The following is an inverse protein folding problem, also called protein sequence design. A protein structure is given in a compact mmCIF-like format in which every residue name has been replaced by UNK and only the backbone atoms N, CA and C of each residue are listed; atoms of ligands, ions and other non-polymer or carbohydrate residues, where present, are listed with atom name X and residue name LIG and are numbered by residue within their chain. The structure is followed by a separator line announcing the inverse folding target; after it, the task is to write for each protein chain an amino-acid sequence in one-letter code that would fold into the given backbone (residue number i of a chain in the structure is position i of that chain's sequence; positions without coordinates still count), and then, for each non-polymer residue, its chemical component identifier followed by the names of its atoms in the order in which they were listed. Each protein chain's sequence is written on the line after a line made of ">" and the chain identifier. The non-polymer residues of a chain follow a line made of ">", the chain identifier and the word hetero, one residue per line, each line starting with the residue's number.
data_IF_372349340875
#
_entry.id   IF_372349340875
#
_cell.length_a   1.000
_cell.length_b   1.000
_cell.length_c   1.000
_cell.angle_alpha   90.00
_cell.angle_beta   90.00
_cell.angle_gamma   90.00
#
_symmetry.space_group_name_H-M   'P 1'
#
loop_
_entity.id
_entity.type
_entity.pdbx_description
1 polymer ?
#
# COMPACT_ATOMS: atom_id res chain seq x y z
N UNK A 1 -14.86 24.81 -14.08
CA UNK A 1 -13.91 23.96 -15.38
C UNK A 1 -15.04 22.64 -14.97
N UNK A 2 -15.69 22.13 -16.21
CA UNK A 2 -16.53 21.43 -15.75
C UNK A 2 -16.03 20.03 -15.24
N UNK A 3 -16.62 19.50 -14.34
CA UNK A 3 -15.91 18.42 -13.88
C UNK A 3 -15.58 17.19 -15.00
N UNK A 4 -14.45 16.29 -14.55
CA UNK A 4 -13.92 15.32 -14.99
C UNK A 4 -15.12 14.34 -15.37
N UNK A 5 -15.42 13.91 -16.34
CA UNK A 5 -16.41 12.55 -16.50
C UNK A 5 -16.78 11.07 -15.17
N UNK A 6 -15.24 10.93 -14.74
CA UNK A 6 -15.37 10.16 -14.18
C UNK A 6 -15.30 10.40 -12.44
N UNK A 7 -15.01 12.23 -12.21
CA UNK A 7 -15.47 11.99 -11.08
C UNK A 7 -16.87 12.08 -10.46
N UNK A 8 -16.77 11.71 -9.00
CA UNK A 8 -17.85 11.33 -8.03
C UNK A 8 -17.71 12.08 -6.81
N UNK A 9 -18.85 11.63 -5.90
CA UNK A 9 -18.86 11.89 -4.64
C UNK A 9 -17.51 12.00 -3.80
N UNK A 10 -17.03 10.77 -3.80
CA UNK A 10 -15.79 10.07 -3.37
C UNK A 10 -14.59 11.46 -3.33
N UNK A 11 -14.58 11.64 -4.86
CA UNK A 11 -13.12 12.57 -4.74
C UNK A 11 -13.62 13.93 -4.25
N UNK A 12 -15.11 14.08 -4.17
CA UNK A 12 -15.13 15.38 -3.46
C UNK A 12 -14.85 15.26 -1.87
N UNK A 13 -15.00 14.30 -1.27
CA UNK A 13 -14.85 13.87 0.22
C UNK A 13 -12.87 13.56 0.02
N UNK A 14 -12.44 13.64 -0.48
CA UNK A 14 -11.30 13.78 -0.44
C UNK A 14 -10.40 14.72 -1.04
N UNK A 15 -11.25 15.39 -1.84
CA UNK A 15 -10.49 16.65 -2.18
C UNK A 15 -9.05 16.26 -3.24
N UNK A 16 -9.81 15.15 -4.41
CA UNK A 16 -9.38 14.86 -5.77
C UNK A 16 -9.59 14.82 -6.64
N UNK A 17 -9.71 15.04 -8.25
CA UNK A 17 -10.13 15.08 -9.05
C UNK A 17 -10.59 13.90 -9.66
N UNK A 18 -9.60 13.33 -9.40
CA UNK A 18 -10.02 11.61 -10.80
C UNK A 18 -9.56 10.55 -9.64
N UNK A 19 -10.90 9.04 -9.74
CA UNK A 19 -11.18 8.35 -8.54
C UNK A 19 -9.96 7.12 -8.86
N UNK A 20 -8.21 7.50 -8.99
CA UNK A 20 -7.23 7.32 -9.74
C UNK A 20 -6.85 7.32 -8.26
N UNK A 21 -5.68 6.11 -7.35
CA UNK A 21 -5.40 5.86 -6.14
C UNK A 21 -3.94 5.08 -6.50
N UNK A 22 -2.53 5.73 -6.32
CA UNK A 22 -1.65 5.18 -6.66
C UNK A 22 -1.19 4.71 -5.01
N UNK A 23 -1.04 3.05 -5.52
CA UNK A 23 -1.05 1.69 -4.30
C UNK A 23 0.34 2.49 -3.32
N UNK A 24 -0.21 2.19 -2.00
CA UNK A 24 1.60 2.66 -1.56
C UNK A 24 2.49 1.24 -1.31
N UNK A 25 3.63 1.28 -2.10
CA UNK A 25 3.97 0.16 -2.54
C UNK A 25 5.97 -0.11 -1.89
N UNK A 26 6.27 -1.09 -1.50
CA UNK A 26 7.61 -1.39 -1.38
C UNK A 26 8.07 -1.47 -0.08
N UNK A 27 8.58 -2.46 0.30
CA UNK A 27 9.88 -2.11 1.44
C UNK A 27 11.33 -1.28 1.54
N UNK A 28 11.35 -0.22 2.13
CA UNK A 28 12.47 0.61 1.66
C UNK A 28 12.02 1.39 0.68
N UNK A 29 10.96 1.99 -0.12
CA UNK A 29 10.23 3.28 -0.41
C UNK A 29 10.99 4.09 -1.32
N UNK A 30 11.05 2.66 -2.38
CA UNK A 30 11.71 2.76 -3.94
C UNK A 30 10.94 2.96 -4.72
N UNK A 31 9.79 1.68 -4.56
CA UNK A 31 8.18 2.04 -5.58
C UNK A 31 7.40 3.10 -5.41
N UNK A 32 7.42 3.80 -4.07
CA UNK A 32 6.07 4.82 -4.62
C UNK A 32 7.02 5.95 -3.40
N UNK A 33 8.35 6.57 -4.23
CA UNK A 33 9.05 7.19 -3.34
C UNK A 33 7.92 8.84 -3.92
N UNK A 34 8.57 9.71 -2.76
CA UNK A 34 7.55 11.30 -2.85
C UNK A 34 7.47 12.11 -4.39
N UNK A 35 8.23 11.58 -5.07
CA UNK A 35 8.31 12.28 -6.51
C UNK A 35 7.04 11.53 -7.02
N UNK A 36 6.92 10.64 -7.88
CA UNK A 36 5.77 9.76 -8.18
C UNK A 36 4.36 10.25 -7.02
N UNK A 37 4.72 9.62 -5.33
CA UNK A 37 3.29 10.32 -5.11
C UNK A 37 2.83 11.78 -5.21
N UNK A 38 3.38 12.92 -5.27
CA UNK A 38 3.59 14.13 -5.69
C UNK A 38 3.11 14.13 -7.24
N UNK A 39 3.36 13.92 -8.31
CA UNK A 39 3.00 13.69 -9.58
C UNK A 39 1.75 13.16 -9.91
N UNK A 40 1.19 12.30 -8.81
CA UNK A 40 0.20 11.31 -9.10
C UNK A 40 -0.74 12.05 -8.09
N UNK A 41 -0.78 12.80 -7.45
CA UNK A 41 -1.08 13.99 -6.65
C UNK A 41 -1.59 15.07 -7.26
N UNK A 42 -0.88 15.43 -8.28
CA UNK A 42 -0.46 16.71 -9.08
C UNK A 42 -1.50 16.68 -10.33
N UNK A 43 -1.29 15.39 -10.34
CA UNK A 43 -2.44 15.26 -11.84
C UNK A 43 -3.91 14.71 -11.74
N UNK A 44 -3.80 15.30 -10.28
CA UNK A 44 -5.84 14.97 -9.92
C UNK A 44 -5.96 14.01 -9.32
N UNK A 45 -5.35 12.86 -9.04
CA UNK A 45 -5.29 11.10 -8.65
C UNK A 45 -4.81 11.30 -6.38
N UNK A 46 -4.69 10.39 -6.17
CA UNK A 46 -3.99 10.27 -5.13
C UNK A 46 -2.85 9.79 -4.84
N UNK A 47 -1.64 9.76 -4.78
CA UNK A 47 -0.62 9.17 -4.94
C UNK A 47 -0.69 8.56 -2.94
N UNK A 48 0.01 7.56 -3.02
CA UNK A 48 -0.14 7.16 -1.56
C UNK A 48 1.34 6.61 -1.56
N UNK A 49 2.11 7.06 -0.24
CA UNK A 49 3.43 6.48 -0.01
C UNK A 49 3.43 5.47 1.08
N UNK A 50 4.26 4.60 0.36
CA UNK A 50 4.60 3.18 1.02
C UNK A 50 5.73 3.33 2.13
N UNK A 51 5.17 3.36 3.54
CA UNK A 51 6.13 3.65 4.39
C UNK A 51 6.31 2.37 5.41
N UNK A 52 6.28 1.20 5.05
CA UNK A 52 6.45 0.16 5.44
C UNK A 52 7.97 -0.42 5.87
N UNK A 53 8.41 -1.00 6.53
CA UNK A 53 9.93 -0.94 6.89
C UNK A 53 11.23 0.86 6.66
N UNK A 54 10.73 1.67 6.67
CA UNK A 54 10.97 3.10 7.05
C UNK A 54 11.42 3.29 8.54
N UNK A 55 12.50 3.89 8.74
CA UNK A 55 12.40 4.16 10.20
C UNK A 55 11.04 5.91 10.05
N UNK A 56 10.98 6.05 11.41
CA UNK A 56 10.24 7.13 11.72
C UNK A 56 10.53 8.71 11.26
N UNK A 57 12.15 8.69 11.17
CA UNK A 57 12.59 9.74 10.94
C UNK A 57 12.23 9.78 8.86
N UNK A 58 13.10 8.79 8.26
CA UNK A 58 12.74 8.18 7.27
C UNK A 58 11.14 8.82 6.55
N UNK A 59 10.39 8.28 7.70
CA UNK A 59 9.02 8.09 6.96
C UNK A 59 8.79 9.77 7.02
N UNK A 60 9.35 10.64 8.29
CA UNK A 60 8.80 12.34 8.35
C UNK A 60 9.36 13.15 7.21
N UNK A 61 10.80 12.50 7.02
CA UNK A 61 11.91 13.44 5.62
C UNK A 61 10.79 13.56 4.54
N UNK A 62 10.18 11.93 3.97
CA UNK A 62 9.32 11.77 2.84
C UNK A 62 8.10 12.43 2.96
N UNK A 63 7.20 12.54 4.38
CA UNK A 63 6.27 13.38 4.14
C UNK A 63 6.64 14.50 3.74
N UNK A 64 7.07 15.22 4.57
CA UNK A 64 7.90 16.72 4.13
C UNK A 64 8.05 16.81 2.58
N UNK A 65 8.90 15.78 1.99
CA UNK A 65 8.97 16.20 0.77
C UNK A 65 8.32 16.13 0.06
N UNK A 66 7.50 15.08 0.00
CA UNK A 66 5.65 15.17 -0.86
C UNK A 66 5.43 16.80 -0.98
N UNK A 67 5.16 17.38 0.45
CA UNK A 67 4.66 18.53 0.76
C UNK A 67 5.30 19.62 -0.11
N UNK A 68 6.76 19.54 -0.04
CA UNK A 68 7.57 20.49 -0.83
C UNK A 68 6.81 20.31 -2.17
N UNK A 69 6.28 18.98 -2.75
CA UNK A 69 6.30 18.74 -4.29
C UNK A 69 4.92 19.16 -4.68
N UNK A 70 4.01 19.71 -3.58
CA UNK A 70 2.63 19.74 -4.04
C UNK A 70 1.42 20.20 -2.55
N UNK A 71 0.79 20.51 -3.10
CA UNK A 71 -0.34 21.39 -2.03
C UNK A 71 -2.12 20.14 -1.71
N UNK A 72 -1.46 19.06 -3.43
CA UNK A 72 -2.60 18.41 -3.67
C UNK A 72 -2.91 17.36 -2.26
N UNK A 73 -3.86 16.76 -1.89
CA UNK A 73 -3.91 15.51 -0.98
C UNK A 73 -3.21 14.41 -1.36
N UNK A 74 -2.45 13.68 -0.26
CA UNK A 74 -1.59 12.28 -0.68
C UNK A 74 -2.16 11.67 0.93
N UNK A 75 -1.90 10.07 0.44
CA UNK A 75 -1.72 9.39 1.74
C UNK A 75 -0.66 8.67 1.68
N UNK A 76 -0.61 7.81 3.11
CA UNK A 76 0.26 7.16 3.87
C UNK A 76 0.03 5.38 4.19
N UNK A 77 0.68 4.54 3.38
CA UNK A 77 0.25 3.56 3.73
C UNK A 77 1.16 2.49 4.87
N UNK A 78 0.41 1.44 5.56
CA UNK A 78 1.47 1.07 6.77
C UNK A 78 0.56 -0.28 6.83
N UNK A 79 1.60 -0.91 6.74
CA UNK A 79 1.46 -2.48 7.35
C UNK A 79 1.16 -2.93 9.11
N UNK A 80 -0.62 -2.97 9.05
CA UNK A 80 -0.39 -3.17 10.24
C UNK A 80 -0.97 -4.80 10.83
N UNK A 81 0.02 -5.36 10.76
CA UNK A 81 -0.51 -6.87 11.02
C UNK A 81 -0.59 -7.06 12.17
N UNK A 82 -2.08 -7.83 12.14
CA UNK A 82 -2.85 -8.09 13.51
C UNK A 82 -2.27 -9.22 14.32
N UNK A 83 -1.56 -9.90 14.34
CA UNK A 83 -0.65 -10.95 14.63
C UNK A 83 1.18 -10.63 14.34
N UNK A 84 1.78 -10.33 14.95
CA UNK A 84 3.17 -10.17 15.19
C UNK A 84 3.54 -11.64 15.76
N UNK A 85 4.40 -12.29 15.36
CA UNK A 85 4.82 -13.30 16.43
C UNK A 85 6.27 -13.19 16.99
N UNK A 86 6.27 -13.35 18.35
CA UNK A 86 7.36 -13.16 18.99
C UNK A 86 8.27 -12.87 18.64
N UNK A 87 8.95 -12.09 18.09
CA UNK A 87 10.29 -11.95 17.13
C UNK A 87 11.38 -11.53 18.06
N UNK A 88 12.40 -11.34 17.82
CA UNK A 88 13.73 -10.92 18.85
C UNK A 88 13.82 -9.37 17.65
N UNK A 89 14.15 -8.23 18.66
CA UNK A 89 14.06 -6.59 18.67
C UNK A 89 14.90 -6.65 17.26
N UNK A 90 15.74 -7.35 16.86
CA UNK A 90 17.00 -7.02 15.93
C UNK A 90 16.57 -7.96 14.70
N UNK A 91 16.96 -7.46 13.60
CA UNK A 91 17.20 -8.11 12.51
C UNK A 91 18.29 -9.22 12.64
N UNK A 92 18.96 -8.99 13.07
CA UNK A 92 20.30 -9.67 13.59
C UNK A 92 19.96 -10.86 14.59
N UNK A 93 18.88 -10.92 15.55
CA UNK A 93 18.18 -11.39 16.27
C UNK A 93 17.18 -12.42 15.20
N UNK A 94 16.76 -11.94 14.23
CA UNK A 94 15.63 -12.48 13.85
C UNK A 94 16.43 -13.80 13.10
N UNK A 95 17.49 -13.08 12.38
CA UNK A 95 18.09 -14.44 11.08
C UNK A 95 19.03 -15.29 12.14
N UNK A 96 18.97 -15.00 13.62
CA UNK A 96 19.59 -16.24 14.58
C UNK A 96 18.97 -17.13 14.79
N UNK A 97 17.93 -16.76 15.08
CA UNK A 97 16.35 -17.74 15.51
C UNK A 97 16.20 -18.21 13.98
N UNK A 98 16.05 -17.76 12.86
CA UNK A 98 15.66 -18.42 11.34
C UNK A 98 16.50 -19.18 11.45
N UNK A 99 17.92 -19.31 11.56
CA UNK A 99 18.97 -20.29 11.44
C UNK A 99 19.45 -21.38 12.17
N UNK A 100 18.59 -21.24 13.64
CA UNK A 100 18.26 -22.17 15.09
C UNK A 100 16.94 -22.85 14.76
N UNK A 101 15.76 -22.45 14.10
CA UNK A 101 14.55 -23.48 13.86
C UNK A 101 14.78 -23.98 12.20
N UNK A 102 15.35 -23.30 11.42
CA UNK A 102 15.04 -23.81 10.12
C UNK A 102 16.50 -24.41 9.60
N UNK A 103 17.73 -24.63 10.04
CA UNK A 103 19.02 -24.63 9.28
C UNK A 103 19.30 -24.87 8.19
N UNK A 104 17.92 -25.42 7.55
CA UNK A 104 17.82 -26.11 5.95
C UNK A 104 17.92 -25.24 5.29
N UNK A 105 16.86 -24.34 5.91
CA UNK A 105 16.78 -22.92 4.70
C UNK A 105 18.03 -21.72 5.21
N UNK A 106 18.53 -21.82 6.00
CA UNK A 106 19.52 -20.95 6.15
C UNK A 106 20.74 -21.85 5.26
N UNK A 107 21.16 -22.89 5.56
CA UNK A 107 22.22 -23.17 4.32
C UNK A 107 21.74 -23.48 3.11
N UNK A 108 20.54 -23.32 2.60
CA UNK A 108 20.04 -23.31 1.14
C UNK A 108 20.08 -21.66 1.25
N UNK A 109 20.06 -20.45 1.80
CA UNK A 109 20.62 -19.45 1.31
C UNK A 109 21.54 -19.30 1.26
N UNK A 110 22.86 -19.87 1.82
CA UNK A 110 23.94 -19.79 1.86
C UNK A 110 24.49 -20.20 0.60
N UNK A 111 23.66 -21.44 -0.25
CA UNK A 111 24.34 -22.14 -1.35
C UNK A 111 24.14 -21.49 -2.15
N UNK A 112 22.83 -20.24 -1.94
CA UNK A 112 22.72 -19.25 -3.23
C UNK A 112 23.25 -17.71 -3.40
N UNK A 113 23.86 -17.64 -2.20
CA UNK A 113 25.23 -16.52 -1.92
C UNK A 113 26.08 -17.23 -2.50
N UNK A 114 26.98 -18.68 -1.70
CA UNK A 114 28.03 -18.86 -2.84
C UNK A 114 27.93 -18.90 -4.42
N UNK A 115 26.66 -19.69 -5.29
CA UNK A 115 26.54 -19.95 -6.36
C UNK A 115 26.32 -18.55 -7.25
N UNK A 116 25.71 -17.03 -6.56
CA UNK A 116 25.50 -16.41 -7.43
C UNK A 116 26.61 -14.97 -6.92
N UNK A 117 27.54 -15.26 -6.02
CA UNK A 117 28.99 -14.76 -5.45
C UNK A 117 28.47 -13.40 -5.09
N UNK A 118 27.33 -13.49 -4.44
CA UNK A 118 26.47 -12.34 -3.62
C UNK A 118 27.58 -11.95 -2.69
N UNK A 119 27.93 -10.09 -2.24
CA UNK A 119 28.65 -9.77 -1.61
C UNK A 119 27.90 -9.94 -0.08
N UNK A 120 29.18 -10.07 0.90
CA UNK A 120 28.21 -9.60 2.00
C UNK A 120 27.84 -8.55 2.57
N UNK A 121 26.76 -8.34 2.40
CA UNK A 121 25.85 -7.21 2.61
C UNK A 121 25.90 -7.21 4.34
N UNK A 122 26.31 -6.43 5.09
CA UNK A 122 25.79 -6.35 6.33
C UNK A 122 24.26 -5.12 6.30
N UNK A 123 22.84 -5.35 6.76
CA UNK A 123 22.25 -4.40 6.62
C UNK A 123 22.60 -3.01 7.57
N UNK A 124 22.08 -2.18 6.89
CA UNK A 124 22.72 -0.84 7.58
C UNK A 124 21.62 -0.36 9.14
N UNK A 125 21.03 -1.25 9.11
CA UNK A 125 19.48 -0.70 9.47
C UNK A 125 18.67 -2.25 10.32
N UNK A 126 19.17 -2.66 11.85
CA UNK A 126 18.34 -3.46 12.54
C UNK A 126 16.72 -3.40 13.02
N UNK A 127 16.36 -2.20 12.31
CA UNK A 127 14.83 -2.31 12.26
C UNK A 127 13.68 -3.66 11.95
N UNK A 128 12.96 -4.28 12.88
CA UNK A 128 12.02 -4.79 12.95
C UNK A 128 10.32 -4.65 12.76
N UNK A 129 10.09 -4.63 11.94
CA UNK A 129 8.45 -4.29 11.68
C UNK A 129 7.47 -5.17 12.66
N UNK A 130 7.76 -4.68 13.71
CA UNK A 130 7.26 -4.73 15.02
C UNK A 130 5.81 -3.78 15.34
N UNK A 131 5.40 -4.17 16.48
CA UNK A 131 3.78 -3.70 17.12
C UNK A 131 4.73 -2.09 17.27
N UNK A 132 5.87 -2.14 18.08
CA UNK A 132 6.35 -0.63 18.93
C UNK A 132 6.88 0.25 17.24
N UNK A 133 7.58 -0.86 16.34
CA UNK A 133 7.69 0.14 15.07
C UNK A 133 6.65 0.90 14.35
N UNK A 134 5.03 -0.13 14.64
CA UNK A 134 3.85 0.51 13.64
C UNK A 134 3.75 1.68 14.42
N UNK A 135 3.46 1.77 15.67
CA UNK A 135 3.56 3.09 16.84
C UNK A 135 4.10 4.05 16.27
N UNK A 136 5.32 3.80 16.31
CA UNK A 136 6.59 4.89 16.41
C UNK A 136 6.07 5.91 14.71
N UNK A 137 5.61 4.93 13.94
CA UNK A 137 5.71 5.41 12.67
C UNK A 137 4.61 5.81 12.26
N UNK A 138 3.38 5.83 12.93
CA UNK A 138 2.13 6.32 13.45
C UNK A 138 2.05 7.70 14.28
N UNK A 139 3.01 7.60 15.24
CA UNK A 139 2.82 8.71 15.94
C UNK A 139 3.16 10.08 14.86
N UNK A 140 4.47 9.45 13.75
CA UNK A 140 5.02 10.70 12.67
C UNK A 140 3.97 11.20 11.74
N UNK A 141 3.59 9.66 11.30
CA UNK A 141 2.21 10.21 10.25
C UNK A 141 0.86 11.13 11.19
N UNK A 142 0.33 11.18 11.80
CA UNK A 142 -0.29 12.22 12.91
C UNK A 142 0.03 13.30 13.73
N UNK A 143 1.49 13.06 14.00
CA UNK A 143 1.74 14.65 13.89
C UNK A 143 2.03 14.97 12.47
N UNK A 144 2.38 14.76 11.77
CA UNK A 144 2.37 15.10 10.05
C UNK A 144 0.86 15.81 9.82
N UNK A 145 0.14 14.71 10.25
CA UNK A 145 -1.31 15.41 9.86
C UNK A 145 -1.44 15.01 8.38
N UNK A 146 -0.93 13.88 7.92
CA UNK A 146 -1.43 13.40 6.76
C UNK A 146 -3.05 13.05 6.56
N UNK A 147 -3.33 13.37 5.31
CA UNK A 147 -4.68 13.65 5.16
C UNK A 147 -5.34 12.42 4.85
N UNK A 148 -4.37 11.83 4.44
CA UNK A 148 -5.42 9.82 4.53
C UNK A 148 -4.79 8.85 4.79
N UNK A 149 -4.86 7.99 5.78
CA UNK A 149 -4.14 6.65 6.18
C UNK A 149 -4.80 5.50 5.57
N UNK A 150 -3.61 4.55 4.79
CA UNK A 150 -4.33 3.23 4.35
C UNK A 150 -3.84 2.31 5.10
N UNK A 151 -3.97 1.46 5.57
CA UNK A 151 -4.01 -0.36 6.66
C UNK A 151 -4.11 -1.14 5.52
N UNK A 152 -2.50 -1.73 5.64
CA UNK A 152 -2.85 -2.96 5.32
C UNK A 152 -2.62 -4.26 6.47
N UNK A 153 -3.29 -5.22 6.24
CA UNK A 153 -2.81 -6.67 7.11
C UNK A 153 -3.95 -6.26 8.08
N UNK A 154 -4.33 -5.35 8.32
CA UNK A 154 -5.35 -5.27 10.10
C UNK A 154 -6.12 -4.55 9.72
N UNK A 155 -6.79 -4.28 11.19
CA UNK A 155 -8.28 -3.73 10.99
C UNK A 155 -7.20 -2.21 12.17
N UNK A 156 -7.70 -0.81 11.43
CA UNK A 156 -7.43 0.03 11.74
C UNK A 156 -8.04 0.71 13.14
N UNK A 157 -8.84 0.13 13.51
CA UNK A 157 -9.71 0.72 14.46
C UNK A 157 -9.97 1.01 15.57
N UNK A 158 -8.50 0.93 16.18
CA UNK A 158 -7.87 1.68 16.92
C UNK A 158 -7.61 3.09 16.77
N UNK A 159 -7.08 3.36 15.47
CA UNK A 159 -7.16 5.00 15.17
C UNK A 159 -7.70 5.62 15.22
N UNK A 160 -9.04 5.18 14.97
CA UNK A 160 -10.36 6.32 14.48
C UNK A 160 -10.45 6.78 15.59
N UNK A 161 -10.55 7.24 16.92
CA UNK A 161 -10.47 7.91 17.68
C UNK A 161 -9.43 9.67 17.29
N UNK A 162 -8.53 9.17 17.21
CA UNK A 162 -7.12 10.10 16.91
C UNK A 162 -7.29 10.33 15.55
N UNK A 163 -7.69 9.57 14.31
CA UNK A 163 -8.05 10.03 12.74
C UNK A 163 -8.96 11.06 12.50
N UNK A 164 -10.66 10.90 13.40
CA UNK A 164 -11.40 11.61 13.37
C UNK A 164 -11.32 13.39 13.68
N UNK A 165 -10.24 13.21 15.03
CA UNK A 165 -10.44 14.31 15.74
C UNK A 165 -8.88 15.12 14.97
N UNK A 166 -8.55 15.20 13.96
CA UNK A 166 -7.27 15.48 12.45
C UNK A 166 -7.97 15.83 11.60
N UNK A 167 -9.57 14.92 10.95
CA UNK A 167 -9.85 15.17 9.90
C UNK A 167 -9.62 13.86 8.98
N UNK A 168 -8.72 12.80 9.43
CA UNK A 168 -7.58 11.86 8.78
C UNK A 168 -9.03 11.41 8.26
N UNK A 169 -8.51 10.50 6.76
CA UNK A 169 -9.55 9.89 6.27
C UNK A 169 -8.68 8.47 6.49
N UNK A 170 -9.33 7.02 7.21
CA UNK A 170 -8.75 5.78 7.38
C UNK A 170 -9.75 5.08 6.49
N UNK A 171 -8.80 4.28 5.40
CA UNK A 171 -8.64 3.18 4.55
C UNK A 171 -8.35 1.84 4.79
N UNK A 172 -9.24 0.99 4.89
CA UNK A 172 -8.61 -0.40 4.98
C UNK A 172 -8.43 -1.48 4.04
N UNK A 173 -8.16 -1.59 3.89
CA UNK A 173 -7.12 -3.28 2.60
C UNK A 173 -7.45 -4.61 2.37
N UNK A 174 -8.62 -5.00 2.34
CA UNK A 174 -9.44 -6.31 2.44
C UNK A 174 -9.50 -7.19 0.76
N UNK A 175 -8.87 -8.40 1.00
CA UNK A 175 -8.86 -9.57 -0.01
C UNK A 175 -10.16 -10.56 0.09
N UNK A 176 -11.22 -10.13 1.22
CA UNK A 176 -12.26 -10.83 1.25
C UNK A 176 -13.33 -10.32 1.93
N UNK A 177 -14.48 -10.54 1.65
CA UNK A 177 -15.71 -9.83 1.73
C UNK A 177 -15.92 -9.72 3.46
N UNK A 178 -15.54 -10.66 4.08
CA UNK A 178 -15.79 -11.05 5.27
C UNK A 178 -14.55 -9.77 6.26
N UNK A 179 -13.74 -9.70 5.73
CA UNK A 179 -12.51 -9.27 6.29
C UNK A 179 -13.28 -7.15 5.90
N UNK A 180 -13.75 -7.11 5.19
CA UNK A 180 -14.56 -6.22 4.44
C UNK A 180 -15.56 -5.45 5.26
N UNK A 181 -16.35 -6.32 5.73
CA UNK A 181 -17.89 -6.07 6.34
C UNK A 181 -16.85 -5.69 8.01
N UNK A 182 -16.07 -6.49 9.01
CA UNK A 182 -15.09 -6.45 9.57
C UNK A 182 -14.78 -4.89 9.59
N UNK A 183 -14.16 -4.46 8.73
CA UNK A 183 -13.88 -3.08 8.27
C UNK A 183 -14.76 -1.90 8.69
N UNK A 184 -15.62 -2.30 7.77
CA UNK A 184 -17.18 -1.40 7.89
C UNK A 184 -17.56 -1.42 9.19
N UNK A 185 -17.87 -2.08 10.41
CA UNK A 185 -18.14 -2.27 11.76
C UNK A 185 -17.48 -1.40 12.06
N UNK A 186 -16.26 -1.30 11.93
CA UNK A 186 -14.80 -0.57 12.33
C UNK A 186 -15.13 0.65 12.34
N UNK A 187 -15.76 1.11 11.45
CA UNK A 187 -16.23 2.59 10.47
C UNK A 187 -15.10 3.19 10.22
N UNK A 188 -13.88 2.78 9.37
CA UNK A 188 -12.87 3.32 8.04
C UNK A 188 -14.16 4.03 7.34
N UNK A 189 -12.81 4.85 6.62
CA UNK A 189 -13.36 5.57 5.66
C UNK A 189 -14.20 5.24 4.28
N UNK A 190 -13.06 3.99 3.85
CA UNK A 190 -13.00 3.72 2.53
C UNK A 190 -12.53 1.89 2.70
N UNK A 191 -13.05 1.39 1.85
CA UNK A 191 -12.22 0.00 1.52
C UNK A 191 -11.69 -0.43 0.43
N UNK A 192 -10.20 -0.76 0.52
CA UNK A 192 -9.43 -1.58 -0.82
C UNK A 192 -10.43 -2.73 -0.69
N UNK A 193 -11.12 -3.22 -2.15
CA UNK A 193 -11.06 -4.59 -2.35
C UNK A 193 -10.06 -5.25 -3.16
N UNK A 194 -9.42 -5.98 -2.76
CA UNK A 194 -7.99 -6.02 -3.42
C UNK A 194 -8.19 -7.70 -3.83
N UNK A 195 -8.47 -8.04 -4.96
CA UNK A 195 -7.84 -9.36 -5.30
C UNK A 195 -7.10 -9.79 -6.08
N UNK A 196 -7.30 -11.30 -6.09
CA UNK A 196 -5.50 -11.90 -5.96
C UNK A 196 -5.27 -11.59 -7.23
N UNK A 197 -5.20 -10.92 -7.85
CA UNK A 197 -4.31 -10.05 -9.11
C UNK A 197 -3.69 -8.85 -8.71
N UNK A 198 -3.54 -8.33 -7.74
CA UNK A 198 -3.15 -7.85 -7.13
C UNK A 198 -1.70 -8.28 -6.64
N UNK A 199 -0.47 -7.58 -6.53
CA UNK A 199 0.66 -7.62 -6.08
C UNK A 199 0.71 -7.35 -4.50
N UNK A 200 2.39 -8.27 -3.70
CA UNK A 200 1.91 -7.29 -1.97
C UNK A 200 0.97 -9.13 -1.33
N UNK A 201 0.59 -8.53 -0.36
CA UNK A 201 -0.30 -8.92 0.92
C UNK A 201 -2.08 -9.94 -0.03
N UNK A 202 -2.47 -10.57 -0.58
CA UNK A 202 -3.78 -10.72 -1.40
C UNK A 202 -4.78 -11.48 -0.35
N UNK A 203 -5.87 -11.57 -0.61
CA UNK A 203 -6.73 -12.98 -0.42
C UNK A 203 -6.49 -13.82 -2.03
N UNK A 204 -7.24 -14.43 -1.77
CA UNK A 204 -7.40 -15.95 -2.65
C UNK A 204 -9.02 -15.51 -4.07
N UNK A 205 -9.51 -14.63 -3.42
CA UNK A 205 -10.57 -14.24 -4.81
C UNK A 205 -10.43 -13.41 -5.55
N UNK A 206 -10.47 -13.72 -7.05
CA UNK A 206 -10.09 -12.61 -8.19
C UNK A 206 -11.02 -11.59 -8.00
N UNK A 207 -10.30 -10.38 -8.70
CA UNK A 207 -11.08 -9.01 -8.41
C UNK A 207 -12.66 -9.01 -8.83
N UNK A 208 -12.38 -9.66 -9.84
CA UNK A 208 -14.13 -9.44 -10.70
C UNK A 208 -15.41 -10.11 -10.36
N UNK A 209 -15.03 -11.20 -9.47
CA UNK A 209 -16.19 -12.22 -8.54
C UNK A 209 -16.24 -10.96 -7.17
N UNK A 210 -14.54 -10.66 -6.68
CA UNK A 210 -14.66 -9.84 -5.33
C UNK A 210 -15.51 -8.42 -4.89
N UNK A 211 -15.13 -7.77 -6.07
CA UNK A 211 -15.84 -6.08 -5.97
C UNK A 211 -16.80 -5.80 -5.63
N UNK A 212 -18.09 -6.47 -6.89
CA UNK A 212 -19.34 -6.33 -6.47
C UNK A 212 -19.27 -6.87 -4.99
N UNK A 213 -19.35 -8.27 -5.12
CA UNK A 213 -19.62 -8.84 -3.51
C UNK A 213 -19.12 -7.96 -2.23
N UNK A 214 -17.99 -7.33 -2.33
CA UNK A 214 -17.69 -5.87 -1.48
C UNK A 214 -18.63 -4.75 -1.27
N UNK A 215 -19.02 -4.42 -2.26
CA UNK A 215 -19.82 -2.85 -2.79
C UNK A 215 -20.72 -3.34 -2.10
N UNK A 216 -21.63 -4.52 -2.45
CA UNK A 216 -23.26 -4.98 -1.72
C UNK A 216 -22.91 -5.03 -0.26
N UNK A 217 -22.04 -5.78 0.40
CA UNK A 217 -21.54 -6.31 1.54
C UNK A 217 -21.47 -4.59 2.39
N UNK A 218 -20.52 -3.91 2.29
CA UNK A 218 -20.49 -2.30 2.46
C UNK A 218 -21.29 -1.27 2.29
N UNK A 219 -21.93 -1.67 1.75
CA UNK A 219 -22.74 -0.35 1.77
C UNK A 219 -23.33 0.33 2.62
N UNK A 220 -23.44 1.63 2.78
CA UNK A 220 -22.90 2.67 1.68
C UNK A 220 -21.56 3.12 2.14
N UNK A 221 -20.65 2.64 2.92
CA UNK A 221 -19.08 2.54 2.88
C UNK A 221 -18.22 2.32 1.47
N UNK A 222 -17.70 3.53 0.92
CA UNK A 222 -17.56 3.60 -0.65
C UNK A 222 -16.10 2.54 -0.47
N UNK A 223 -16.20 1.97 -2.09
CA UNK A 223 -15.41 0.65 -1.89
C UNK A 223 -14.33 1.38 -3.48
N UNK A 224 -13.25 1.30 -2.80
CA UNK A 224 -11.92 0.90 -3.87
C UNK A 224 -11.32 -0.49 -4.36
N UNK A 225 -11.56 -0.20 -5.79
CA UNK A 225 -10.96 -1.67 -6.13
C UNK A 225 -9.83 -1.83 -6.58
N UNK A 226 -9.08 -2.79 -6.48
CA UNK A 226 -7.31 -3.34 -6.35
C UNK A 226 -7.40 -4.74 -7.25
N UNK A 227 -6.26 -4.59 -8.22
CA UNK A 227 -5.68 -6.04 -8.59
C UNK A 227 -6.27 -5.93 -9.86
N UNK A 228 -5.16 -6.39 -10.57
CA UNK A 228 -5.64 -6.57 -12.35
C UNK A 228 -5.96 -5.47 -13.44
N UNK A 229 -6.03 -4.12 -12.51
CA UNK A 229 -6.37 -2.95 -13.17
C UNK A 229 -4.75 -1.62 -13.36
N UNK A 230 -5.11 -2.04 -15.08
CA UNK A 230 -3.46 -1.47 -15.39
C UNK A 230 -3.70 -0.23 -16.46
N UNK A 231 -5.10 0.22 -16.87
CA UNK A 231 -5.24 0.95 -17.70
C UNK A 231 -7.46 1.39 -17.53
N UNK A 232 -7.26 2.25 -18.23
CA UNK A 232 -8.67 3.39 -18.22
C UNK A 232 -9.97 1.84 -18.36
N UNK A 233 -9.87 1.01 -19.21
CA UNK A 233 -10.76 0.27 -19.32
C UNK A 233 -10.99 -0.50 -18.11
N UNK A 234 -9.47 -1.25 -17.30
CA UNK A 234 -9.91 -1.38 -16.28
C UNK A 234 -10.83 -1.01 -15.28
N UNK A 235 -10.49 0.51 -15.04
CA UNK A 235 -10.94 1.74 -14.04
C UNK A 235 -12.54 1.67 -14.56
N UNK A 236 -12.71 2.03 -15.66
CA UNK A 236 -14.05 1.71 -16.29
C UNK A 236 -14.92 0.82 -15.61
N UNK A 237 -14.40 -0.41 -15.95
CA UNK A 237 -15.10 -1.34 -15.75
C UNK A 237 -15.40 -2.00 -14.00
N UNK A 238 -14.02 -1.64 -13.00
CA UNK A 238 -14.08 -0.96 -11.34
C UNK A 238 -15.47 -0.37 -10.95
N UNK A 239 -15.43 0.59 -11.55
CA UNK A 239 -16.74 1.67 -11.72
C UNK A 239 -17.76 1.31 -12.36
N UNK A 240 -17.83 0.34 -13.08
CA UNK A 240 -19.08 -0.28 -13.12
C UNK A 240 -19.48 -1.63 -12.55
N UNK A 241 -18.98 -2.04 -11.64
CA UNK A 241 -18.82 -2.79 -10.70
C UNK A 241 -18.99 -2.51 -9.62
N UNK A 242 -19.37 -1.32 -9.49
CA UNK A 242 -20.06 -0.33 -7.87
C UNK A 242 -18.76 0.20 -7.26
N UNK A 243 -17.32 0.09 -7.44
CA UNK A 243 -15.72 0.63 -6.73
C UNK A 243 -16.53 2.28 -7.09
N UNK A 244 -15.96 2.90 -6.54
CA UNK A 244 -15.68 4.53 -6.42
C UNK A 244 -14.66 5.08 -7.04
N UNK A 245 -13.26 4.40 -6.66
CA UNK A 245 -12.16 4.12 -6.94
C UNK A 245 -11.24 2.97 -7.36
N UNK A 246 -10.31 3.73 -8.22
CA UNK A 246 -9.06 2.24 -8.49
C UNK A 246 -7.89 2.47 -7.86
N UNK A 247 -7.44 1.27 -7.37
CA UNK A 247 -6.09 1.48 -6.45
C UNK A 247 -5.15 0.80 -7.12
N UNK A 248 -4.24 1.32 -7.89
CA UNK A 248 -2.93 0.77 -9.30
C UNK A 248 -1.54 0.67 -8.29
N UNK A 249 -1.02 -0.28 -8.54
CA UNK A 249 0.11 -0.41 -8.27
C UNK A 249 1.27 -0.64 -9.52
N UNK A 250 0.83 -1.39 -9.90
CA UNK A 250 2.15 -1.99 -11.14
C UNK A 250 1.94 -1.47 -12.30
N UNK A 251 1.35 -0.52 -12.42
CA UNK A 251 0.90 0.43 -13.59
C UNK A 251 1.83 1.46 -13.50
N UNK A 252 2.16 2.15 -12.33
CA UNK A 252 2.88 3.49 -11.59
C UNK A 252 4.29 2.84 -11.39
N UNK A 253 4.68 1.34 -11.65
CA UNK A 253 6.06 1.09 -11.03
C UNK A 253 7.17 1.61 -12.48
N UNK A 254 6.47 1.67 -13.70
CA UNK A 254 7.07 1.72 -14.92
C UNK A 254 7.53 3.67 -15.12
N UNK A 255 6.52 4.25 -14.31
CA UNK A 255 6.96 5.64 -14.28
C UNK A 255 8.33 6.10 -13.71
N UNK A 256 8.53 7.57 -14.91
CA UNK A 256 9.39 7.81 -14.65
C UNK A 256 10.00 8.33 -13.07
N UNK A 257 9.10 8.84 -12.50
CA UNK A 257 9.41 9.16 -11.19
C UNK A 257 9.23 8.03 -9.92
N UNK A 258 9.38 6.61 -10.64
CA UNK A 258 9.53 5.80 -9.24
C UNK A 258 10.93 5.20 -9.56
N UNK A 259 11.54 5.06 -8.11
CA UNK A 259 12.99 4.94 -8.31
C UNK A 259 13.29 3.62 -8.41
N UNK A 260 12.80 2.94 -8.50
CA UNK A 260 12.67 1.22 -9.19
C UNK A 260 14.02 1.47 -10.55
N UNK A 261 15.13 0.57 -10.30
CA UNK A 261 16.31 0.50 -11.06
C UNK A 261 15.61 -0.27 -12.77
N UNK A 262 16.16 0.20 -13.72
CA UNK A 262 15.45 -0.29 -15.11
C UNK A 262 15.55 -1.34 -15.22
N UNK A 263 16.45 -2.21 -14.52
CA UNK A 263 16.65 -3.72 -14.69
C UNK A 263 14.65 -4.56 -14.10
N UNK A 264 14.45 -3.78 -12.93
CA UNK A 264 13.37 -4.10 -12.80
C UNK A 264 11.84 -3.75 -13.62
N UNK A 265 12.07 -2.29 -13.88
CA UNK A 265 10.97 -1.56 -15.16
C UNK A 265 10.85 -2.61 -16.23
N UNK A 266 11.77 -2.21 -17.12
CA UNK A 266 11.94 -3.11 -18.28
C UNK A 266 11.59 -4.42 -18.25
N UNK A 267 11.60 -5.57 -17.68
CA UNK A 267 10.58 -7.15 -17.50
C UNK A 267 9.39 -6.28 -17.34
N UNK A 268 8.98 -5.48 -16.36
CA UNK A 268 7.15 -5.23 -15.96
C UNK A 268 6.81 -4.73 -17.74
N UNK A 269 7.29 -3.93 -18.33
CA UNK A 269 7.32 -3.16 -19.72
C UNK A 269 7.30 -4.79 -20.73
N UNK A 270 8.25 -5.17 -20.18
CA UNK A 270 8.21 -6.73 -21.66
C UNK A 270 6.89 -7.88 -21.17
N UNK A 271 6.53 -7.51 -20.01
CA UNK A 271 5.49 -9.16 -19.46
C UNK A 271 4.38 -8.36 -19.88
N UNK A 272 3.93 -10.07 -20.31
CA UNK A 272 2.43 -9.99 -21.05
C UNK A 272 1.53 -10.50 -19.45
N UNK A 273 0.03 -10.99 -19.45
CA UNK A 273 -0.42 -11.40 -18.19
C UNK A 273 0.25 -12.80 -17.68
N UNK A 274 0.96 -13.87 -18.39
CA UNK A 274 1.07 -15.05 -18.19
C UNK A 274 2.48 -15.01 -17.62
N UNK A 275 3.15 -13.93 -17.35
CA UNK A 275 4.46 -13.60 -16.65
C UNK A 275 3.90 -13.20 -14.98
N UNK A 276 2.74 -13.13 -14.73
CA UNK A 276 2.05 -13.00 -13.55
C UNK A 276 2.21 -14.07 -12.69
N UNK A 277 2.54 -13.69 -11.46
CA UNK A 277 3.24 -14.58 -10.27
C UNK A 277 2.79 -14.07 -9.17
N UNK A 278 1.71 -14.56 -8.45
CA UNK A 278 1.86 -14.53 -7.23
C UNK A 278 1.99 -15.66 -5.98
#
# INVERSE_FOLDING_TARGET
>A
MARPVLHNAFCDSLGIEYPIFLAGMGVGGRATPPKLVAAVSQAGGCGVLGCSGLSPEETRRRIREVRSLTDRPFGVDLLLPARIADAPDTRSGVRDEIRRRYPEHAAFVQTLIQRYQLPAVQPADETVVNIEYAKSVLDVVFEERVPIFAAGLGDPDFLLPRARAQGMKLIGLSGSVRNAVRQRKSGVDAIVAQGTEAGGHTGTVASLPLIPQVVDAVNPTPVIAAGGIADGRGIVAALVLGAQAAWLGTAFLVADECELFDSCKDPIVAADSEAFRV
#
